data_IF_218980855437
#
_entry.id   IF_218980855437
#
_cell.length_a   1.000
_cell.length_b   1.000
_cell.length_c   1.000
_cell.angle_alpha   90.00
_cell.angle_beta   90.00
_cell.angle_gamma   90.00
#
_symmetry.space_group_name_H-M   'P 1'
#
loop_
_entity.id
_entity.type
_entity.pdbx_description
1 polymer ?
#
# COMPACT_ATOMS: atom_id res chain seq x y z
N UNK A 1 12.38 -18.34 9.11
CA UNK A 1 12.27 -17.34 10.16
C UNK A 1 12.03 -16.24 9.09
N UNK A 2 12.76 -15.86 8.40
CA UNK A 2 12.53 -14.48 7.36
C UNK A 2 11.71 -13.81 7.10
N UNK A 3 10.53 -14.45 7.63
CA UNK A 3 8.95 -14.09 6.68
C UNK A 3 8.65 -12.62 6.31
N UNK A 4 8.80 -11.42 6.70
CA UNK A 4 9.30 -10.05 7.05
C UNK A 4 10.70 -9.58 7.32
N UNK A 5 11.48 -9.62 6.52
CA UNK A 5 12.75 -9.74 7.04
C UNK A 5 12.66 -8.17 6.37
N UNK A 6 13.18 -7.13 7.05
CA UNK A 6 13.26 -5.43 6.28
C UNK A 6 14.69 -4.67 7.02
N UNK A 7 14.63 -3.56 6.14
CA UNK A 7 15.68 -2.74 7.00
C UNK A 7 15.84 -2.65 8.25
N UNK A 8 14.35 -2.42 8.70
CA UNK A 8 14.13 -1.41 10.00
C UNK A 8 14.05 -2.71 11.39
N UNK A 9 14.64 -3.98 10.92
CA UNK A 9 14.73 -4.77 11.59
C UNK A 9 16.01 -4.95 12.17
N UNK A 10 17.02 -4.31 11.17
CA UNK A 10 18.38 -4.29 11.47
C UNK A 10 18.72 -3.15 13.07
N UNK A 11 19.54 -3.33 13.85
CA UNK A 11 19.81 -2.77 14.86
C UNK A 11 20.93 -2.07 15.56
N UNK A 12 21.83 -2.63 14.97
CA UNK A 12 23.39 -2.49 14.42
C UNK A 12 24.21 -2.76 13.34
N UNK A 13 25.33 -2.35 13.12
CA UNK A 13 26.42 -3.07 12.09
C UNK A 13 27.82 -2.60 12.92
N UNK A 14 28.52 -4.27 12.93
CA UNK A 14 30.02 -3.49 13.45
C UNK A 14 30.86 -4.20 12.62
N UNK A 15 32.05 -3.72 12.16
CA UNK A 15 33.12 -4.02 12.11
C UNK A 15 33.56 -4.80 12.80
N UNK A 16 34.28 -5.91 12.59
CA UNK A 16 34.42 -7.30 13.29
C UNK A 16 36.33 -6.93 13.60
N UNK A 17 36.58 -6.83 14.80
CA UNK A 17 37.91 -7.39 15.13
C UNK A 17 38.95 -8.22 14.61
N UNK A 18 39.98 -8.12 14.13
CA UNK A 18 40.82 -9.36 13.57
C UNK A 18 40.87 -10.25 14.05
N UNK A 19 41.08 -10.80 15.24
CA UNK A 19 41.05 -11.41 16.34
C UNK A 19 39.44 -12.36 16.32
N UNK A 20 38.37 -11.90 16.10
CA UNK A 20 37.20 -12.15 15.89
C UNK A 20 36.94 -12.81 14.51
N UNK A 21 37.35 -12.04 13.57
CA UNK A 21 37.33 -12.39 12.19
C UNK A 21 37.78 -13.90 12.17
N UNK A 22 39.17 -14.05 12.61
CA UNK A 22 39.74 -15.33 12.81
C UNK A 22 38.77 -16.48 13.16
N UNK A 23 38.58 -16.20 14.40
CA UNK A 23 37.53 -17.67 14.85
C UNK A 23 36.36 -17.34 13.89
N UNK A 24 35.79 -16.41 14.22
CA UNK A 24 34.16 -17.18 12.68
C UNK A 24 35.15 -18.06 11.30
N UNK A 25 36.35 -17.25 11.13
CA UNK A 25 36.52 -18.42 9.71
C UNK A 25 37.28 -19.94 10.12
N UNK A 26 37.46 -19.60 11.43
CA UNK A 26 38.06 -21.03 11.91
C UNK A 26 36.54 -21.86 11.85
N UNK A 27 35.69 -21.23 12.65
CA UNK A 27 34.29 -21.96 13.29
C UNK A 27 33.82 -22.68 11.66
N UNK A 28 33.68 -21.37 10.76
CA UNK A 28 32.91 -21.66 9.44
C UNK A 28 33.77 -23.37 8.72
N UNK A 29 35.30 -23.00 8.97
CA UNK A 29 36.11 -23.96 8.52
C UNK A 29 36.29 -25.44 8.75
N UNK A 30 35.67 -25.52 10.50
CA UNK A 30 35.06 -26.79 11.17
C UNK A 30 34.32 -27.61 10.53
N UNK A 31 33.18 -26.28 10.61
CA UNK A 31 31.59 -26.68 10.05
C UNK A 31 31.25 -27.12 8.20
N UNK A 32 31.96 -26.56 7.64
CA UNK A 32 31.92 -26.86 6.48
C UNK A 32 33.37 -27.36 5.63
N UNK A 33 34.10 -28.30 5.68
CA UNK A 33 35.05 -28.29 5.25
C UNK A 33 35.34 -28.43 3.68
N UNK A 34 34.13 -28.82 3.05
CA UNK A 34 34.00 -28.40 1.58
C UNK A 34 34.33 -26.81 1.04
N UNK A 35 34.38 -26.12 1.92
CA UNK A 35 34.52 -24.51 1.36
C UNK A 35 35.82 -24.09 1.95
N UNK A 36 36.57 -24.79 2.16
CA UNK A 36 38.39 -24.55 2.80
C UNK A 36 38.92 -24.06 1.32
N UNK A 37 38.87 -24.47 -0.02
CA UNK A 37 39.09 -23.93 -0.98
C UNK A 37 38.47 -22.62 -1.14
N UNK A 38 37.65 -22.13 -1.00
CA UNK A 38 37.21 -21.02 -1.79
C UNK A 38 37.21 -20.14 -0.16
N UNK A 39 37.47 -20.35 1.25
CA UNK A 39 37.37 -19.38 2.06
C UNK A 39 37.69 -18.27 2.17
N UNK A 40 39.13 -18.24 1.13
CA UNK A 40 39.90 -17.26 0.97
C UNK A 40 39.61 -15.83 0.13
N UNK A 41 38.90 -16.43 -0.88
CA UNK A 41 37.97 -15.91 -1.80
C UNK A 41 36.63 -14.95 -0.98
N UNK A 42 35.87 -15.72 -0.03
CA UNK A 42 34.55 -15.94 0.55
C UNK A 42 34.72 -14.81 1.68
N UNK A 43 35.81 -15.42 2.62
CA UNK A 43 36.11 -14.83 3.58
C UNK A 43 37.60 -14.05 3.94
N UNK A 44 38.19 -12.91 2.97
CA UNK A 44 39.42 -12.88 2.43
C UNK A 44 39.89 -11.92 4.04
N UNK A 45 41.03 -12.68 4.36
CA UNK A 45 42.12 -12.03 5.57
C UNK A 45 42.59 -10.40 5.59
N UNK A 46 42.33 -9.73 4.81
CA UNK A 46 42.94 -8.58 4.40
C UNK A 46 41.05 -7.68 4.13
N UNK A 47 40.33 -8.15 4.14
CA UNK A 47 38.96 -7.35 3.62
C UNK A 47 37.98 -7.16 5.41
N UNK A 48 37.47 -6.03 5.16
CA UNK A 48 36.60 -5.82 6.30
C UNK A 48 35.53 -6.78 6.67
N UNK A 49 35.54 -7.50 7.54
CA UNK A 49 33.90 -8.42 7.81
C UNK A 49 33.25 -7.51 8.97
N UNK A 50 31.85 -7.30 8.47
CA UNK A 50 30.58 -6.53 9.03
C UNK A 50 29.53 -7.56 9.14
N UNK A 51 29.76 -7.85 10.68
CA UNK A 51 28.62 -8.48 11.47
C UNK A 51 27.50 -7.50 11.73
N UNK A 52 26.52 -7.94 11.09
CA UNK A 52 24.66 -6.96 11.28
C UNK A 52 24.15 -7.53 12.11
N UNK A 53 23.73 -6.82 13.49
CA UNK A 53 22.49 -7.70 14.20
C UNK A 53 21.45 -7.32 14.34
N UNK A 54 20.76 -7.64 14.09
CA UNK A 54 19.47 -7.69 13.74
C UNK A 54 18.37 -8.01 14.91
N UNK A 55 16.84 -7.65 14.32
CA UNK A 55 16.23 -7.98 16.10
C UNK A 55 16.00 -9.86 15.92
N UNK A 56 15.48 -9.83 17.24
CA UNK A 56 15.33 -11.88 17.54
C UNK A 56 16.96 -12.41 17.71
N UNK A 57 17.72 -11.82 18.67
CA UNK A 57 19.09 -12.33 18.33
C UNK A 57 19.91 -12.75 17.43
N UNK A 58 19.30 -12.58 16.06
CA UNK A 58 19.91 -12.42 14.52
C UNK A 58 20.94 -12.19 14.54
N UNK A 59 21.89 -12.40 13.68
CA UNK A 59 23.42 -12.09 13.60
C UNK A 59 23.73 -12.45 12.33
N UNK A 60 24.35 -11.53 11.70
CA UNK A 60 24.37 -12.05 10.12
C UNK A 60 26.17 -11.21 9.52
N UNK A 61 26.89 -12.66 9.26
CA UNK A 61 27.98 -12.01 8.35
C UNK A 61 28.09 -11.61 6.95
N UNK A 62 28.54 -10.57 6.82
CA UNK A 62 28.33 -9.68 5.37
C UNK A 62 29.95 -9.31 5.02
N UNK A 63 30.17 -9.35 3.81
CA UNK A 63 31.43 -9.37 3.53
C UNK A 63 30.87 -8.52 1.82
N UNK A 64 31.33 -7.45 1.63
CA UNK A 64 31.28 -6.78 0.27
C UNK A 64 29.92 -6.11 0.21
N UNK A 65 29.17 -5.74 1.27
CA UNK A 65 27.65 -6.14 0.95
C UNK A 65 26.76 -7.09 0.84
N UNK A 66 27.43 -8.49 0.34
CA UNK A 66 26.88 -9.63 0.47
C UNK A 66 26.40 -10.53 2.05
N UNK A 67 25.09 -10.75 2.46
CA UNK A 67 25.41 -11.38 3.84
C UNK A 67 25.47 -13.07 2.71
N UNK A 68 26.50 -13.38 3.63
CA UNK A 68 27.13 -14.76 3.02
C UNK A 68 26.82 -15.57 4.28
N UNK A 69 26.61 -15.25 5.63
CA UNK A 69 26.18 -16.63 6.55
C UNK A 69 25.68 -16.03 7.48
N UNK A 70 24.56 -16.40 8.38
CA UNK A 70 23.79 -16.43 9.54
C UNK A 70 24.04 -16.74 10.61
N UNK A 71 23.65 -16.72 11.77
CA UNK A 71 23.71 -17.32 13.12
C UNK A 71 22.71 -16.93 13.84
N UNK A 72 21.97 -17.34 14.66
CA UNK A 72 21.17 -17.27 16.04
C UNK A 72 21.56 -17.33 16.95
N UNK A 73 21.45 -16.02 17.78
CA UNK A 73 22.66 -16.23 19.52
C UNK A 73 23.66 -17.06 18.80
N UNK A 74 24.43 -17.99 20.13
CA UNK A 74 25.41 -18.06 19.47
C UNK A 74 25.71 -19.42 18.85
N UNK A 75 24.61 -19.98 18.41
CA UNK A 75 24.68 -21.46 17.70
C UNK A 75 24.92 -21.13 16.05
N UNK A 76 25.19 -22.27 15.28
CA UNK A 76 25.97 -22.31 14.26
C UNK A 76 25.85 -21.35 13.05
N UNK A 77 27.19 -21.12 12.18
CA UNK A 77 27.11 -20.08 11.21
C UNK A 77 26.59 -20.93 9.85
N UNK A 78 25.06 -20.90 9.84
CA UNK A 78 24.43 -21.52 8.79
C UNK A 78 24.93 -20.48 7.66
N UNK A 79 24.73 -20.39 6.32
CA UNK A 79 24.98 -20.39 5.31
C UNK A 79 23.83 -19.41 4.40
N UNK A 80 23.92 -18.75 3.67
CA UNK A 80 22.68 -18.46 2.93
C UNK A 80 21.94 -19.61 1.59
N UNK A 81 20.63 -19.18 1.61
CA UNK A 81 20.64 -20.19 0.34
C UNK A 81 21.23 -19.45 -1.25
N UNK A 82 21.88 -18.25 -1.60
CA UNK A 82 22.77 -17.70 -2.84
C UNK A 82 23.97 -18.48 -2.59
N UNK A 83 24.64 -18.80 -1.20
CA UNK A 83 26.09 -19.66 -1.58
C UNK A 83 25.59 -20.63 -1.70
N UNK A 84 24.55 -20.88 -0.99
CA UNK A 84 24.09 -22.91 -1.04
C UNK A 84 24.53 -23.38 -2.70
N UNK A 85 23.62 -22.56 -3.46
CA UNK A 85 23.27 -22.24 -4.88
C UNK A 85 24.43 -22.20 -5.44
N UNK A 86 25.93 -21.78 -5.44
CA UNK A 86 26.91 -21.35 -5.81
C UNK A 86 28.11 -22.40 -5.15
N UNK A 87 28.16 -23.12 -4.09
CA UNK A 87 28.59 -24.55 -3.86
C UNK A 87 27.32 -25.62 -3.18
N UNK A 88 26.89 -26.20 -4.26
CA UNK A 88 25.81 -27.06 -3.62
C UNK A 88 26.73 -28.47 -2.95
N UNK A 89 27.83 -28.27 -2.37
CA UNK A 89 28.13 -29.60 -1.80
C UNK A 89 28.34 -29.26 -0.56
N UNK A 90 28.31 -28.31 -0.03
CA UNK A 90 28.77 -27.71 1.22
C UNK A 90 28.27 -28.57 2.55
N UNK A 91 27.13 -28.72 2.52
CA UNK A 91 25.95 -29.14 3.37
C UNK A 91 25.03 -30.66 2.76
N UNK A 92 24.86 -31.68 3.83
CA UNK A 92 24.13 -32.82 3.51
C UNK A 92 22.60 -32.36 3.01
N UNK A 93 22.14 -33.06 2.35
CA UNK A 93 20.59 -32.88 1.50
C UNK A 93 20.00 -33.77 2.16
N UNK A 94 18.78 -33.38 2.33
CA UNK A 94 17.55 -34.04 2.35
C UNK A 94 16.54 -33.47 1.40
N UNK A 95 15.51 -34.47 0.40
CA UNK A 95 14.67 -33.93 -0.58
C UNK A 95 13.07 -33.90 0.26
N UNK A 96 12.61 -32.98 -0.23
CA UNK A 96 11.03 -32.68 -0.17
C UNK A 96 10.35 -33.15 -1.36
N UNK A 97 9.19 -34.22 -1.11
CA UNK A 97 8.26 -34.50 -2.37
C UNK A 97 7.53 -33.29 -2.50
N UNK A 98 6.61 -33.27 -4.21
CA UNK A 98 6.13 -32.25 -4.26
C UNK A 98 5.07 -31.78 -3.68
N UNK A 99 4.66 -32.13 -2.32
CA UNK A 99 3.15 -31.66 -1.95
C UNK A 99 3.67 -30.73 -1.27
N UNK A 100 4.85 -31.34 -0.36
CA UNK A 100 5.57 -30.09 1.03
C UNK A 100 6.18 -28.85 0.12
N UNK A 101 6.77 -28.93 -1.21
CA UNK A 101 7.14 -27.48 -1.86
C UNK A 101 6.32 -26.42 -1.52
N UNK A 102 5.29 -26.18 -1.64
CA UNK A 102 4.04 -25.37 -1.80
C UNK A 102 4.22 -24.58 0.17
N UNK A 103 4.33 -25.53 1.07
CA UNK A 103 4.40 -25.12 2.63
C UNK A 103 5.85 -24.89 2.66
N UNK A 104 6.79 -25.40 2.13
CA UNK A 104 8.54 -24.66 2.07
C UNK A 104 8.11 -23.38 1.54
N UNK A 105 7.95 -23.58 1.09
CA UNK A 105 8.00 -22.24 -0.05
C UNK A 105 7.37 -20.99 0.85
N UNK A 106 6.11 -21.21 1.60
CA UNK A 106 5.27 -20.55 2.55
C UNK A 106 5.92 -20.20 3.84
N UNK A 107 7.12 -20.85 4.01
CA UNK A 107 8.00 -20.87 5.31
C UNK A 107 7.42 -21.58 6.60
N UNK A 108 6.34 -22.46 6.08
CA UNK A 108 6.29 -23.26 7.13
C UNK A 108 7.87 -24.65 7.43
N UNK A 109 7.66 -24.86 9.01
CA UNK A 109 8.84 -26.72 9.03
C UNK A 109 7.82 -27.59 8.75
N UNK A 110 9.30 -28.65 8.30
CA UNK A 110 9.32 -30.13 7.51
C UNK A 110 8.68 -30.98 8.26
N UNK A 111 7.93 -31.30 8.32
CA UNK A 111 7.15 -32.62 8.78
C UNK A 111 7.82 -34.08 8.13
N UNK A 112 7.87 -34.80 9.18
CA UNK A 112 8.45 -36.16 9.27
C UNK A 112 7.45 -36.79 8.02
N UNK A 113 6.60 -36.93 7.41
CA UNK A 113 5.75 -37.91 6.40
C UNK A 113 6.28 -37.18 4.96
N UNK A 114 7.07 -35.82 4.70
CA UNK A 114 7.63 -35.03 3.69
C UNK A 114 8.56 -35.58 3.27
N UNK A 115 9.36 -36.30 4.41
CA UNK A 115 10.71 -36.23 3.82
C UNK A 115 10.92 -38.06 3.92
N UNK A 116 9.59 -39.02 4.49
CA UNK A 116 9.44 -40.27 4.29
C UNK A 116 8.77 -40.94 2.98
N UNK A 117 7.70 -39.94 2.07
CA UNK A 117 7.30 -40.30 1.15
C UNK A 117 7.68 -40.98 -0.07
N UNK A 118 7.00 -41.49 -0.99
CA UNK A 118 8.15 -41.45 -2.00
C UNK A 118 8.88 -40.95 -2.78
N UNK A 119 8.44 -39.72 -2.77
CA UNK A 119 9.11 -38.03 -3.33
C UNK A 119 10.30 -37.79 -2.42
N UNK A 120 10.37 -38.19 -1.21
CA UNK A 120 11.68 -37.72 -0.23
C UNK A 120 12.44 -38.55 -0.41
N UNK A 121 13.53 -38.50 -0.01
CA UNK A 121 15.24 -39.09 0.21
C UNK A 121 15.55 -38.11 1.75
N UNK A 122 15.99 -39.16 2.24
CA UNK A 122 16.95 -39.18 3.73
C UNK A 122 18.37 -40.28 3.26
N UNK A 123 19.11 -38.98 3.54
CA UNK A 123 20.69 -39.50 4.00
C UNK A 123 20.68 -40.26 5.21
N UNK A 124 20.72 -41.33 5.77
CA UNK A 124 21.32 -42.37 6.97
C UNK A 124 21.97 -41.22 7.87
N UNK A 125 23.22 -40.95 7.17
CA UNK A 125 24.02 -40.49 8.22
C UNK A 125 23.91 -38.75 9.16
N UNK A 126 22.50 -38.56 8.93
CA UNK A 126 22.22 -37.07 9.21
C UNK A 126 21.82 -37.07 10.82
N UNK A 127 22.44 -37.13 11.62
CA UNK A 127 22.01 -37.11 13.37
C UNK A 127 21.17 -35.42 13.20
N UNK A 128 20.85 -35.59 14.50
CA UNK A 128 19.89 -34.65 15.21
C UNK A 128 20.75 -33.54 15.21
N UNK A 129 19.73 -31.95 15.58
CA UNK A 129 20.58 -30.90 15.48
C UNK A 129 22.05 -30.31 14.28
N UNK A 130 21.60 -31.02 12.87
CA UNK A 130 22.66 -30.92 12.49
C UNK A 130 21.57 -30.08 11.42
N UNK A 131 22.73 -28.81 10.67
CA UNK A 131 22.26 -28.13 9.44
C UNK A 131 22.21 -28.61 7.79
N UNK A 132 21.02 -28.51 7.39
CA UNK A 132 20.31 -29.56 6.41
C UNK A 132 19.97 -28.04 5.30
N UNK A 133 20.32 -28.87 4.19
CA UNK A 133 19.98 -28.74 2.69
C UNK A 133 18.66 -29.40 2.14
N UNK A 134 17.73 -28.21 1.96
CA UNK A 134 16.52 -29.26 1.61
C UNK A 134 15.87 -29.23 0.25
N UNK A 135 16.54 -30.20 -0.98
CA UNK A 135 16.14 -30.26 -1.84
C UNK A 135 14.80 -30.59 -2.28
N UNK A 136 14.23 -29.94 -3.47
CA UNK A 136 12.38 -30.61 -3.86
C UNK A 136 12.83 -31.63 -5.46
N UNK A 137 11.84 -32.19 -5.47
CA UNK A 137 12.08 -33.58 -6.27
C UNK A 137 11.83 -32.91 -7.27
N UNK A 138 12.78 -33.40 -8.75
CA UNK A 138 12.86 -33.06 -9.38
C UNK A 138 13.51 -31.57 -9.67
N UNK A 139 14.43 -31.22 -8.89
CA UNK A 139 14.90 -30.11 -9.06
C UNK A 139 16.38 -29.74 -8.61
N UNK A 140 17.03 -28.71 -9.26
CA UNK A 140 18.87 -28.83 -8.73
C UNK A 140 19.24 -27.88 -8.21
N UNK A 141 18.43 -27.27 -7.43
CA UNK A 141 18.67 -26.59 -6.04
C UNK A 141 17.74 -26.18 -5.29
N UNK A 142 18.17 -26.27 -4.29
CA UNK A 142 18.31 -26.29 -2.80
C UNK A 142 16.45 -25.22 -2.25
N UNK A 143 15.65 -25.71 -2.18
CA UNK A 143 14.58 -24.89 -1.55
C UNK A 143 14.57 -24.12 -0.25
N UNK A 144 15.35 -24.27 0.98
CA UNK A 144 14.77 -24.09 2.07
C UNK A 144 16.61 -24.79 2.64
N UNK A 145 17.05 -23.96 3.67
CA UNK A 145 17.52 -24.43 4.69
C UNK A 145 17.23 -24.40 6.34
N UNK A 146 17.43 -25.46 6.55
CA UNK A 146 16.97 -25.79 8.02
C UNK A 146 17.94 -26.86 8.87
N UNK A 147 17.49 -27.26 10.25
CA UNK A 147 18.05 -27.52 11.26
C UNK A 147 17.28 -29.20 11.90
N UNK A 148 17.65 -29.99 11.54
CA UNK A 148 17.44 -30.92 12.27
C UNK A 148 17.01 -31.58 13.49
N UNK A 149 15.90 -31.62 14.09
CA UNK A 149 15.21 -31.70 15.24
C UNK A 149 15.02 -33.17 16.05
N UNK A 150 15.21 -33.64 14.90
CA UNK A 150 15.35 -35.80 15.13
C UNK A 150 16.33 -36.28 13.98
N UNK A 151 16.81 -36.91 14.80
CA UNK A 151 18.53 -38.01 13.25
C UNK A 151 16.78 -38.67 12.47
N UNK A 152 18.04 -39.09 11.00
CA UNK A 152 17.10 -39.39 9.86
C UNK A 152 16.67 -41.11 10.11
N UNK A 153 17.22 -41.48 10.99
CA UNK A 153 16.77 -42.80 12.09
C UNK A 153 15.55 -42.85 12.59
N UNK A 154 15.02 -41.75 13.56
CA UNK A 154 14.07 -41.62 14.18
C UNK A 154 13.06 -40.78 13.20
N UNK A 155 13.59 -39.89 12.37
CA UNK A 155 12.25 -39.56 10.91
C UNK A 155 11.73 -40.90 10.48
N UNK A 156 12.35 -41.88 10.03
CA UNK A 156 11.83 -42.92 9.06
C UNK A 156 10.74 -43.77 10.00
N UNK A 157 11.41 -44.45 11.98
CA UNK A 157 10.77 -44.36 12.54
C UNK A 157 9.21 -44.45 13.25
N UNK A 158 8.92 -42.80 13.69
CA UNK A 158 8.31 -41.95 14.24
C UNK A 158 7.27 -41.77 13.42
N UNK A 159 7.82 -41.17 12.41
CA UNK A 159 7.04 -40.80 11.10
C UNK A 159 5.86 -39.43 11.52
N UNK A 160 5.64 -39.13 12.28
CA UNK A 160 5.02 -37.99 12.66
C UNK A 160 5.91 -36.59 13.59
N UNK A 161 5.24 -35.08 13.16
CA UNK A 161 6.27 -34.46 14.24
C UNK A 161 6.81 -33.88 13.20
N UNK A 162 7.35 -32.36 13.18
CA UNK A 162 8.85 -32.10 12.90
C UNK A 162 9.86 -32.25 12.93
N UNK A 163 10.42 -33.04 11.92
CA UNK A 163 11.82 -33.01 11.49
C UNK A 163 12.58 -32.47 11.35
N UNK A 164 12.60 -31.44 10.87
CA UNK A 164 13.35 -30.15 10.25
C UNK A 164 12.62 -28.81 10.58
N UNK A 165 13.63 -28.21 11.63
CA UNK A 165 13.26 -26.42 11.66
C UNK A 165 13.05 -25.53 10.18
N UNK A 166 12.30 -24.73 9.67
CA UNK A 166 12.89 -24.30 8.84
C UNK A 166 13.33 -22.52 9.12
N UNK A 167 14.91 -22.44 8.94
CA UNK A 167 15.21 -21.23 9.01
C UNK A 167 15.32 -20.06 7.67
N UNK A 168 15.64 -20.50 6.93
CA UNK A 168 16.20 -19.50 5.43
C UNK A 168 15.60 -20.32 4.36
N UNK A 169 14.34 -19.55 3.72
CA UNK A 169 13.84 -20.38 2.30
C UNK A 169 13.66 -19.13 1.11
N UNK A 170 13.80 -20.09 -0.27
CA UNK A 170 13.72 -19.35 -1.58
C UNK A 170 12.09 -18.57 -1.15
N UNK A 171 12.07 -17.64 -1.65
CA UNK A 171 11.03 -16.21 -1.34
C UNK A 171 11.05 -15.44 0.17
N UNK A 172 11.79 -15.75 0.82
CA UNK A 172 11.86 -14.72 2.38
C UNK A 172 12.87 -13.65 1.84
N UNK A 173 12.44 -12.97 2.92
CA UNK A 173 13.27 -11.50 3.38
C UNK A 173 14.70 -11.57 3.17
N UNK A 174 15.42 -12.39 3.20
CA UNK A 174 16.72 -13.19 2.44
C UNK A 174 17.34 -13.12 1.57
N UNK A 175 16.23 -14.48 0.74
CA UNK A 175 16.14 -14.68 -0.21
C UNK A 175 16.30 -13.04 -1.08
N UNK A 176 15.38 -12.50 -1.37
CA UNK A 176 14.76 -11.67 -1.98
C UNK A 176 15.86 -10.57 -1.98
N UNK A 177 16.76 -10.28 -0.67
CA UNK A 177 17.59 -9.47 -0.67
C UNK A 177 16.31 -8.33 -0.17
N UNK A 178 16.77 -7.32 -0.04
CA UNK A 178 16.13 -5.44 -0.12
C UNK A 178 15.63 -5.09 -1.34
N UNK A 179 14.99 -6.31 -2.23
CA UNK A 179 14.50 -6.26 -3.40
C UNK A 179 12.56 -6.25 -2.69
N UNK A 180 12.52 -4.89 -2.25
CA UNK A 180 11.51 -3.96 -2.01
C UNK A 180 10.57 -3.47 -3.40
N UNK A 181 9.41 -3.93 -3.79
CA UNK A 181 8.94 -3.63 -4.73
C UNK A 181 8.78 -1.78 -4.41
N UNK A 182 9.42 -1.52 -5.89
CA UNK A 182 9.78 0.48 -5.73
C UNK A 182 10.53 1.10 -4.28
N UNK A 183 11.58 -0.25 -3.81
CA UNK A 183 12.53 -0.08 -3.04
C UNK A 183 11.79 0.53 -1.42
N UNK A 184 10.78 0.26 -1.20
CA UNK A 184 9.84 0.28 0.29
C UNK A 184 9.12 1.68 -0.22
N UNK A 185 9.53 2.67 -0.97
CA UNK A 185 9.30 4.16 -0.64
C UNK A 185 7.95 3.89 -1.28
N UNK A 186 6.48 4.26 -0.53
CA UNK A 186 5.36 4.36 -1.08
C UNK A 186 5.20 5.71 -1.34
N UNK A 187 5.17 6.12 -2.82
CA UNK A 187 4.92 7.82 -3.44
C UNK A 187 3.40 8.16 -3.09
N UNK A 188 2.58 9.53 -2.46
CA UNK A 188 1.81 9.47 -1.84
C UNK A 188 1.45 10.44 -2.76
N UNK A 189 0.71 10.02 -3.96
CA UNK A 189 0.15 10.79 -5.24
C UNK A 189 -0.58 11.78 -4.87
N UNK A 190 -1.07 12.28 -3.59
CA UNK A 190 -1.90 13.83 -2.93
C UNK A 190 -0.98 14.53 -2.50
N UNK A 191 -1.79 15.63 -2.71
CA UNK A 191 -1.39 16.66 -2.28
C UNK A 191 -1.18 16.90 -0.76
N UNK A 192 -0.83 16.93 -0.10
CA UNK A 192 -0.29 17.50 1.90
C UNK A 192 -0.45 18.89 1.96
N UNK A 193 -0.24 20.06 0.85
CA UNK A 193 -0.02 21.40 1.35
C UNK A 193 -1.32 22.21 0.02
N UNK A 194 -1.65 23.28 0.29
CA UNK A 194 -1.79 24.17 -0.90
C UNK A 194 -0.66 24.44 -1.97
N UNK A 195 -0.80 24.77 -3.33
CA UNK A 195 0.48 24.98 -3.65
C UNK A 195 -0.24 26.87 -4.03
N UNK A 196 -1.07 27.58 -3.49
CA UNK A 196 -1.04 28.64 -3.49
C UNK A 196 -0.40 29.64 -2.50
N UNK A 197 -0.42 30.77 -2.66
CA UNK A 197 0.55 31.64 -2.33
C UNK A 197 -0.23 32.60 -1.31
N UNK A 198 -2.01 32.75 -1.23
CA UNK A 198 -2.96 33.38 -0.79
C UNK A 198 -2.66 32.95 0.50
N UNK A 199 -2.43 33.74 1.75
CA UNK A 199 -2.52 33.96 2.97
C UNK A 199 -3.65 33.38 3.93
N UNK A 200 -5.16 34.30 3.43
CA UNK A 200 -6.01 33.60 4.53
C UNK A 200 -6.41 31.96 4.26
N UNK A 201 -6.30 31.34 2.65
CA UNK A 201 -6.13 29.89 2.43
C UNK A 201 -5.15 29.17 3.27
N UNK A 202 -3.84 29.76 3.45
CA UNK A 202 -2.48 29.17 4.26
C UNK A 202 -3.11 29.59 6.05
N UNK A 203 -3.34 30.12 6.38
CA UNK A 203 -4.55 30.36 7.81
C UNK A 203 -5.43 29.48 8.01
N UNK A 204 -6.44 29.74 7.06
CA UNK A 204 -7.44 28.23 6.79
C UNK A 204 -6.53 26.70 6.91
N UNK A 205 -5.86 26.87 6.32
CA UNK A 205 -5.25 25.38 6.51
C UNK A 205 -4.60 25.21 7.58
N UNK A 206 -4.11 26.05 8.12
CA UNK A 206 -3.08 26.13 9.94
C UNK A 206 -4.83 25.43 10.52
N UNK A 207 -5.42 26.50 10.53
CA UNK A 207 -6.84 25.72 11.62
C UNK A 207 -7.54 24.90 11.24
N UNK A 208 -7.94 24.33 9.92
CA UNK A 208 -8.77 23.04 9.77
C UNK A 208 -7.56 22.00 9.73
N UNK A 209 -5.93 21.91 9.96
CA UNK A 209 -5.38 21.41 10.31
C UNK A 209 -4.81 21.27 11.48
N UNK A 210 -5.24 21.84 12.67
CA UNK A 210 -5.16 21.86 13.71
C UNK A 210 -6.64 20.90 14.70
N UNK A 211 -7.71 21.72 14.02
CA UNK A 211 -8.89 20.76 14.35
C UNK A 211 -8.83 19.29 14.30
N UNK A 212 -8.56 18.95 12.90
CA UNK A 212 -8.64 17.42 12.75
C UNK A 212 -7.12 16.66 13.54
N UNK A 213 -6.25 17.23 13.94
CA UNK A 213 -5.67 16.52 14.87
C UNK A 213 -6.08 16.43 16.47
N UNK A 214 -6.95 17.71 17.06
CA UNK A 214 -7.70 17.39 18.04
C UNK A 214 -8.92 16.80 18.24
N UNK A 215 -9.67 17.11 17.10
CA UNK A 215 -11.09 16.27 17.34
C UNK A 215 -11.22 14.85 16.34
N UNK A 216 -10.30 14.55 15.41
CA UNK A 216 -10.16 13.70 14.51
C UNK A 216 -11.58 13.28 13.85
N UNK A 217 -12.52 14.40 13.77
CA UNK A 217 -13.73 14.38 12.79
C UNK A 217 -12.96 13.88 11.51
N UNK A 218 -13.69 13.19 11.00
CA UNK A 218 -14.14 12.62 9.33
C UNK A 218 -14.41 13.64 8.54
N UNK A 219 -14.95 14.57 9.20
CA UNK A 219 -15.38 15.90 8.79
C UNK A 219 -14.13 17.07 8.45
N UNK A 220 -13.70 17.28 9.06
CA UNK A 220 -12.16 18.35 8.88
C UNK A 220 -11.51 18.35 8.18
N UNK A 221 -11.22 16.59 8.74
CA UNK A 221 -10.39 15.87 7.09
C UNK A 221 -10.44 15.59 5.95
N UNK A 222 -11.97 15.26 5.43
CA UNK A 222 -12.42 15.81 4.19
C UNK A 222 -12.18 17.37 3.50
N UNK A 223 -12.31 18.38 4.65
CA UNK A 223 -12.64 20.02 4.13
C UNK A 223 -11.34 20.34 4.08
N UNK A 224 -10.00 19.91 5.03
CA UNK A 224 -8.53 20.36 4.62
C UNK A 224 -7.91 19.32 3.61
N UNK A 225 -8.63 18.13 3.05
CA UNK A 225 -7.89 17.63 1.95
C UNK A 225 -8.98 17.91 0.52
N UNK A 226 -9.91 19.02 0.44
CA UNK A 226 -10.28 19.71 -0.28
C UNK A 226 -9.38 21.22 -0.42
N UNK A 227 -9.01 21.40 0.83
CA UNK A 227 -8.40 23.07 0.63
C UNK A 227 -7.39 22.66 -0.10
N UNK A 228 -6.89 21.41 0.15
CA UNK A 228 -5.60 21.37 -0.81
C UNK A 228 -5.57 21.62 -2.28
N UNK A 229 -7.09 21.46 -2.94
CA UNK A 229 -7.28 20.89 -4.53
C UNK A 229 -6.76 21.85 -5.04
N UNK A 230 -6.84 21.51 -6.51
CA UNK A 230 -6.27 22.74 -7.50
C UNK A 230 -7.57 23.69 -7.63
N UNK A 231 -7.57 24.81 -8.35
CA UNK A 231 -8.95 25.54 -8.40
C UNK A 231 -9.64 24.39 -9.74
N UNK A 232 -9.26 23.88 -10.89
CA UNK A 232 -9.54 22.68 -11.48
C UNK A 232 -10.58 21.97 -10.78
N UNK A 233 -10.00 21.90 -9.88
CA UNK A 233 -11.19 20.11 -8.63
C UNK A 233 -11.65 21.02 -7.82
N UNK A 234 -11.75 22.58 -7.33
CA UNK A 234 -13.12 23.24 -6.55
C UNK A 234 -14.05 23.56 -7.98
N UNK A 235 -14.75 22.60 -8.26
CA UNK A 235 -15.71 23.23 -9.30
C UNK A 235 -16.75 24.07 -8.63
N UNK A 236 -17.61 24.98 -8.82
CA UNK A 236 -18.27 26.08 -8.72
C UNK A 236 -19.64 25.22 -8.68
N UNK A 237 -20.73 25.51 -7.39
CA UNK A 237 -21.86 25.22 -7.42
C UNK A 237 -22.28 26.36 -7.64
N UNK A 238 -23.48 25.88 -8.44
CA UNK A 238 -24.83 26.87 -8.70
C UNK A 238 -26.29 26.97 -7.99
N UNK A 239 -26.84 27.98 -7.32
CA UNK A 239 -28.05 28.32 -6.71
C UNK A 239 -28.66 27.05 -7.05
N UNK A 240 -29.45 26.59 -8.03
CA UNK A 240 -29.98 25.63 -8.96
C UNK A 240 -29.92 24.76 -8.18
N UNK A 241 -28.58 23.84 -8.51
CA UNK A 241 -28.01 23.03 -7.68
C UNK A 241 -27.84 22.77 -6.15
N UNK A 242 -27.69 24.04 -5.29
CA UNK A 242 -27.76 23.69 -3.90
C UNK A 242 -28.95 23.56 -3.51
N UNK A 243 -30.23 24.73 -3.53
CA UNK A 243 -31.50 24.07 -3.69
C UNK A 243 -31.85 22.80 -3.73
N UNK A 244 -31.43 22.05 -4.54
CA UNK A 244 -32.12 20.78 -5.50
C UNK A 244 -31.47 19.44 -4.30
N UNK A 245 -29.94 20.30 -3.89
CA UNK A 245 -29.37 19.48 -3.13
C UNK A 245 -29.87 19.83 -1.18
N UNK A 246 -30.55 20.78 -0.81
CA UNK A 246 -31.12 21.59 0.46
C UNK A 246 -32.95 20.39 0.58
N UNK A 247 -33.14 20.52 -0.62
CA UNK A 247 -34.73 20.41 -0.40
C UNK A 247 -35.35 19.02 0.71
N UNK A 248 -35.80 18.69 1.67
CA UNK A 248 -35.77 17.98 2.67
C UNK A 248 -34.94 17.97 3.67
N UNK A 249 -34.07 19.02 3.91
CA UNK A 249 -32.75 19.02 4.76
C UNK A 249 -32.76 20.50 5.36
N UNK A 250 -34.00 21.01 5.90
CA UNK A 250 -34.33 22.17 6.42
C UNK A 250 -33.25 22.38 7.65
N UNK A 251 -33.41 23.76 7.88
CA UNK A 251 -32.17 24.13 9.20
C UNK A 251 -30.98 23.78 9.28
N UNK A 252 -30.31 23.16 8.92
CA UNK A 252 -29.19 22.11 8.07
C UNK A 252 -27.80 23.40 7.22
N UNK A 253 -26.60 23.61 7.65
CA UNK A 253 -26.14 24.19 7.19
C UNK A 253 -25.31 23.59 5.90
N UNK A 254 -25.30 24.20 4.71
CA UNK A 254 -24.73 23.99 3.42
C UNK A 254 -23.26 24.38 3.65
N UNK A 255 -22.33 23.20 3.27
CA UNK A 255 -20.79 23.38 3.21
C UNK A 255 -20.55 22.92 1.81
N UNK A 256 -19.92 24.47 1.21
CA UNK A 256 -19.17 23.94 -0.17
C UNK A 256 -17.35 24.70 -0.35
N UNK A 257 -16.47 23.54 -0.54
CA UNK A 257 -14.71 23.64 -0.11
C UNK A 257 -14.98 24.20 -1.89
N UNK A 258 -15.57 25.04 -2.60
CA UNK A 258 -15.49 26.21 -3.60
C UNK A 258 -16.37 27.39 -3.78
N UNK A 259 -16.20 28.19 -5.49
CA UNK A 259 -17.67 29.27 -5.24
C UNK A 259 -18.57 28.73 -5.71
N UNK A 260 -19.64 29.45 -4.64
CA UNK A 260 -21.22 29.64 -5.15
C UNK A 260 -21.37 30.34 -6.18
N UNK A 261 -22.30 30.38 -7.10
CA UNK A 261 -22.82 31.00 -8.22
C UNK A 261 -24.15 30.91 -8.62
N UNK A 262 -24.56 32.39 -8.78
CA UNK A 262 -25.94 32.60 -9.21
C UNK A 262 -26.14 31.80 -10.53
N UNK A 263 -27.95 31.68 -10.13
CA UNK A 263 -28.15 31.16 -11.83
C UNK A 263 -29.47 31.32 -11.91
N UNK A 264 -29.56 32.25 -12.98
CA UNK A 264 -31.19 33.37 -13.43
C UNK A 264 -32.18 32.40 -13.77
N UNK A 265 -31.92 31.61 -14.05
CA UNK A 265 -33.32 30.44 -14.42
C UNK A 265 -34.03 30.16 -13.02
N UNK A 266 -33.35 30.64 -12.02
CA UNK A 266 -34.06 30.33 -10.52
C UNK A 266 -34.86 31.35 -10.40
N UNK A 267 -35.91 31.52 -10.07
CA UNK A 267 -36.58 32.68 -9.60
C UNK A 267 -36.51 32.91 -8.47
N UNK A 268 -37.30 32.21 -7.80
CA UNK A 268 -37.51 31.99 -6.04
C UNK A 268 -35.77 31.53 -5.27
N UNK A 269 -35.39 31.77 -4.89
CA UNK A 269 -34.04 31.22 -3.35
C UNK A 269 -35.03 31.27 -2.10
N UNK A 270 -35.05 30.03 -1.74
CA UNK A 270 -35.36 30.00 -0.25
C UNK A 270 -34.48 30.46 0.96
N UNK A 271 -34.99 30.59 2.07
CA UNK A 271 -33.76 30.75 3.11
C UNK A 271 -32.86 29.51 3.47
N UNK A 272 -31.79 29.62 3.00
CA UNK A 272 -30.21 29.17 2.72
C UNK A 272 -28.95 29.24 3.68
N UNK A 273 -28.97 28.64 4.75
CA UNK A 273 -27.51 28.43 5.53
C UNK A 273 -26.51 27.96 4.87
N UNK A 274 -25.52 28.38 4.07
CA UNK A 274 -24.12 27.90 2.65
C UNK A 274 -23.43 28.68 3.34
N UNK A 275 -22.02 27.64 3.45
CA UNK A 275 -20.82 28.30 3.93
C UNK A 275 -20.11 27.99 2.45
N UNK A 276 -19.21 28.83 2.26
CA UNK A 276 -18.13 28.72 1.32
C UNK A 276 -17.35 29.20 0.78
N UNK A 277 -15.93 28.97 0.10
CA UNK A 277 -15.12 29.51 -0.29
C UNK A 277 -15.01 31.19 -0.74
N UNK A 278 -15.98 31.07 -1.69
CA UNK A 278 -16.09 32.46 -1.91
C UNK A 278 -17.51 32.52 -2.52
N UNK A 279 -18.28 33.67 -2.56
CA UNK A 279 -19.55 33.62 -3.65
C UNK A 279 -19.57 34.83 -4.48
N UNK A 280 -20.27 34.62 -5.35
CA UNK A 280 -20.68 35.62 -6.67
C UNK A 280 -21.33 36.61 -5.88
N UNK A 281 -20.70 38.02 -6.30
CA UNK A 281 -22.06 39.21 -5.27
C UNK A 281 -23.51 38.81 -5.64
N UNK A 282 -23.88 38.72 -6.98
CA UNK A 282 -25.15 38.41 -7.32
C UNK A 282 -25.58 37.37 -6.51
N UNK A 283 -25.27 35.86 -5.99
CA UNK A 283 -25.33 34.61 -5.52
C UNK A 283 -25.61 35.15 -4.22
N UNK A 284 -25.00 36.04 -3.62
CA UNK A 284 -24.90 36.53 -2.13
C UNK A 284 -25.92 37.47 -1.80
N UNK A 285 -26.11 38.28 -2.72
CA UNK A 285 -27.31 39.20 -2.26
C UNK A 285 -28.49 38.48 -2.30
N UNK A 286 -28.83 37.66 -3.33
CA UNK A 286 -30.24 36.49 -3.66
C UNK A 286 -30.45 35.63 -2.23
N UNK A 287 -29.48 35.44 -1.82
CA UNK A 287 -29.45 34.82 -0.47
C UNK A 287 -29.85 35.45 0.54
N UNK A 288 -29.09 36.67 0.44
CA UNK A 288 -29.54 37.46 1.83
C UNK A 288 -30.76 38.41 0.95
N UNK A 289 -31.10 38.64 0.55
CA UNK A 289 -32.52 38.88 0.09
C UNK A 289 -33.71 37.75 0.56
N UNK A 290 -33.33 36.58 0.40
CA UNK A 290 -33.92 35.18 0.63
C UNK A 290 -34.24 35.31 2.06
N UNK A 291 -33.26 36.09 3.36
CA UNK A 291 -33.36 35.22 4.94
C UNK A 291 -32.25 34.58 4.63
N UNK A 292 -31.41 34.06 3.84
CA UNK A 292 -30.49 33.37 3.97
C UNK A 292 -29.03 33.17 4.85
N UNK A 293 -28.14 32.92 5.40
CA UNK A 293 -26.73 32.95 5.75
C UNK A 293 -26.11 32.94 4.85
N UNK A 294 -25.06 33.82 3.99
CA UNK A 294 -23.78 33.30 3.61
C UNK A 294 -22.36 33.18 4.93
N UNK A 295 -21.83 32.21 4.97
CA UNK A 295 -21.15 31.80 6.48
C UNK A 295 -19.53 31.79 5.37
N UNK A 296 -18.42 32.16 5.80
CA UNK A 296 -17.23 31.55 6.26
C UNK A 296 -17.07 30.38 6.53
N UNK A 297 -15.54 29.98 6.48
CA UNK A 297 -14.81 28.53 6.75
C UNK A 297 -14.99 28.76 8.25
N UNK A 298 -14.24 29.69 8.75
CA UNK A 298 -13.70 30.15 10.05
C UNK A 298 -14.93 30.34 11.22
N UNK A 299 -15.98 31.24 10.58
CA UNK A 299 -17.30 31.16 10.67
C UNK A 299 -17.73 29.94 11.31
N UNK A 300 -17.40 29.06 9.87
CA UNK A 300 -18.67 27.76 10.28
C UNK A 300 -17.23 27.02 11.98
N UNK A 301 -16.00 27.04 11.32
CA UNK A 301 -15.26 26.64 12.57
C UNK A 301 -15.68 26.74 13.89
N UNK A 302 -16.09 27.95 14.23
CA UNK A 302 -16.80 28.44 15.14
C UNK A 302 -18.07 28.22 15.75
N UNK A 303 -19.08 27.84 14.85
CA UNK A 303 -19.95 27.24 15.09
C UNK A 303 -20.05 25.86 15.08
N UNK A 304 -19.55 25.09 14.58
CA UNK A 304 -19.64 23.51 14.26
C UNK A 304 -18.17 23.21 14.43
N UNK A 305 -17.51 22.65 15.04
CA UNK A 305 -16.31 22.26 15.21
C UNK A 305 -16.20 21.17 14.75
N UNK A 306 -17.01 20.13 15.07
CA UNK A 306 -17.12 18.77 14.73
C UNK A 306 -17.70 18.55 13.51
N UNK A 307 -18.47 19.48 12.96
CA UNK A 307 -19.24 19.27 11.23
C UNK A 307 -20.74 18.89 12.08
N UNK A 308 -21.20 19.03 13.28
CA UNK A 308 -23.23 18.57 14.03
C UNK A 308 -23.89 19.84 12.86
N UNK A 309 -24.74 19.41 12.63
CA UNK A 309 -25.67 19.76 12.40
C UNK A 309 -25.54 20.58 10.54
N UNK A 310 -24.11 19.80 9.76
CA UNK A 310 -24.47 19.89 8.29
C UNK A 310 -24.13 18.27 7.88
N UNK A 311 -25.05 18.80 6.73
CA UNK A 311 -25.82 17.52 5.66
C UNK A 311 -24.93 16.87 4.73
N UNK A 312 -24.74 15.61 4.60
CA UNK A 312 -24.31 14.54 3.04
C UNK A 312 -24.82 14.04 2.17
N UNK A 313 -24.08 14.47 1.07
CA UNK A 313 -24.23 13.35 0.13
C UNK A 313 -22.86 12.86 -1.04
N UNK A 314 -22.12 12.09 -0.41
CA UNK A 314 -20.90 11.52 -0.62
C UNK A 314 -21.44 10.69 -2.39
N UNK A 315 -20.84 10.93 -3.29
CA UNK A 315 -20.81 10.28 -4.82
C UNK A 315 -20.06 9.37 -4.81
N UNK A 316 -20.59 8.06 -4.47
CA UNK A 316 -19.64 6.94 -4.90
C UNK A 316 -19.90 5.89 -3.77
N UNK A 317 -20.24 4.46 -4.31
CA UNK A 317 -20.62 3.38 -3.69
C UNK A 317 -21.73 3.25 -3.03
N UNK A 318 -23.30 3.38 -3.26
CA UNK A 318 -24.08 2.63 -3.79
C UNK A 318 -23.56 0.92 -3.38
N UNK A 319 -23.17 0.10 -2.62
CA UNK A 319 -23.28 -1.41 -3.09
C UNK A 319 -23.21 -2.22 -1.79
N UNK A 320 -23.85 -3.28 -1.54
CA UNK A 320 -24.26 -3.91 -0.07
C UNK A 320 -24.28 -3.01 1.13
N UNK A 321 -25.27 -3.63 1.15
CA UNK A 321 -25.97 -3.74 2.18
C UNK A 321 -27.30 -4.29 2.14
N UNK A 322 -27.35 -6.19 2.27
CA UNK A 322 -28.60 -6.58 1.83
C UNK A 322 -29.71 -5.98 2.99
N UNK A 323 -31.07 -5.97 2.42
CA UNK A 323 -32.31 -5.91 3.20
C UNK A 323 -32.24 -7.56 4.23
N UNK A 324 -32.15 -7.08 5.30
CA UNK A 324 -32.85 -8.79 6.43
C UNK A 324 -31.85 -8.05 7.95
N UNK A 325 -32.33 -7.80 8.39
CA UNK A 325 -32.38 -7.13 9.69
C UNK A 325 -32.92 -6.58 10.46
N UNK A 326 -34.04 -6.98 11.36
CA UNK A 326 -34.70 -6.01 12.02
C UNK A 326 -34.68 -5.41 13.56
N UNK A 327 -35.09 -5.09 13.94
CA UNK A 327 -35.45 -4.74 15.38
C UNK A 327 -34.62 -5.50 16.53
N UNK A 328 -33.66 -5.24 16.75
CA UNK A 328 -33.83 -4.39 18.48
C UNK A 328 -32.36 -3.65 19.29
N UNK A 329 -32.98 -2.56 19.74
CA UNK A 329 -32.50 -1.91 20.52
C UNK A 329 -32.59 -0.28 20.15
N UNK A 330 -33.82 0.17 21.54
CA UNK A 330 -34.37 1.39 21.08
C UNK A 330 -33.47 2.71 21.35
N UNK A 331 -32.13 2.54 21.42
CA UNK A 331 -31.14 3.54 21.68
C UNK A 331 -30.04 3.57 20.76
N UNK A 332 -29.95 3.85 19.46
CA UNK A 332 -29.06 4.48 18.39
C UNK A 332 -29.86 5.40 17.60
N UNK A 333 -29.51 6.62 17.86
CA UNK A 333 -29.75 7.57 16.92
C UNK A 333 -29.14 8.01 16.01
N UNK A 334 -30.21 7.64 14.47
CA UNK A 334 -29.78 7.10 13.37
C UNK A 334 -29.02 8.62 12.79
N UNK A 335 -27.85 7.95 12.18
CA UNK A 335 -26.40 8.71 12.54
C UNK A 335 -26.75 10.11 11.39
N UNK A 336 -26.54 11.05 11.89
CA UNK A 336 -26.31 12.43 11.27
C UNK A 336 -25.55 12.38 10.26
N UNK A 337 -26.33 12.41 9.13
CA UNK A 337 -25.16 12.11 7.82
C UNK A 337 -24.73 13.42 7.20
N UNK A 338 -22.99 13.89 6.78
CA UNK A 338 -22.56 14.96 6.96
C UNK A 338 -21.55 15.00 5.88
N UNK A 339 -21.71 16.37 4.63
CA UNK A 339 -20.98 16.02 3.76
C UNK A 339 -19.83 17.37 3.89
N UNK A 340 -19.25 17.00 2.57
CA UNK A 340 -18.87 18.13 1.94
C UNK A 340 -19.43 18.88 0.18
N UNK A 341 -20.55 19.61 0.56
CA UNK A 341 -21.25 19.70 -1.42
C UNK A 341 -20.32 20.19 -2.14
N UNK A 342 -20.43 19.78 -3.49
CA UNK A 342 -19.40 19.75 -4.32
C UNK A 342 -19.75 20.19 -6.08
N UNK A 343 -19.56 21.11 -6.41
CA UNK A 343 -19.75 21.29 -7.57
C UNK A 343 -19.17 20.11 -8.80
N UNK A 344 -19.87 20.13 -10.31
CA UNK A 344 -19.68 18.85 -11.19
C UNK A 344 -17.93 19.25 -11.73
N UNK A 345 -17.19 17.88 -11.28
CA UNK A 345 -15.90 18.18 -12.19
C UNK A 345 -15.89 17.47 -13.62
N UNK A 346 -16.41 17.06 -13.82
CA UNK A 346 -16.28 16.18 -15.18
C UNK A 346 -17.49 16.92 -15.94
N UNK A 347 -18.18 17.88 -15.93
CA UNK A 347 -19.16 19.17 -16.95
C UNK A 347 -18.18 20.02 -17.45
N UNK A 348 -16.67 20.49 -16.87
CA UNK A 348 -15.94 20.96 -17.96
C UNK A 348 -15.38 20.72 -19.41
N UNK A 349 -15.57 21.63 -20.05
CA UNK A 349 -15.22 21.18 -21.63
C UNK A 349 -13.93 20.35 -21.91
N UNK A 350 -12.67 20.60 -21.42
CA UNK A 350 -11.42 20.01 -21.44
C UNK A 350 -11.69 18.57 -21.13
N UNK A 351 -12.49 18.16 -20.13
CA UNK A 351 -13.02 16.62 -19.88
C UNK A 351 -14.18 16.05 -20.96
N UNK A 352 -14.51 16.94 -22.05
CA UNK A 352 -15.05 16.46 -23.26
C UNK A 352 -14.24 15.69 -24.17
N UNK A 353 -12.79 16.00 -24.41
CA UNK A 353 -11.87 15.75 -25.39
C UNK A 353 -10.82 14.59 -24.47
N UNK A 354 -11.50 13.80 -23.16
CA UNK A 354 -10.63 13.09 -22.44
C UNK A 354 -11.72 11.64 -22.33
N UNK A 355 -10.86 10.42 -22.68
CA UNK A 355 -11.31 8.66 -22.72
C UNK A 355 -10.91 8.75 -23.89
N UNK A 356 -11.33 7.28 -24.44
CA UNK A 356 -10.82 6.80 -25.90
C UNK A 356 -10.57 7.49 -26.89
N UNK A 357 -9.91 7.83 -27.71
CA UNK A 357 -9.33 8.30 -29.17
C UNK A 357 -10.54 9.08 -29.83
N UNK A 358 -11.11 10.02 -30.02
CA UNK A 358 -11.93 10.22 -31.38
C UNK A 358 -12.05 9.34 -32.59
N UNK A 359 -13.21 8.40 -32.83
CA UNK A 359 -13.04 7.60 -34.05
C UNK A 359 -12.39 6.14 -33.66
N UNK A 360 -12.32 5.80 -32.19
CA UNK A 360 -12.70 4.47 -31.79
C UNK A 360 -13.99 4.44 -31.32
N UNK A 361 -14.36 2.78 -31.40
CA UNK A 361 -15.87 2.68 -31.61
C UNK A 361 -16.70 2.89 -29.89
N UNK A 362 -17.54 3.13 -30.16
CA UNK A 362 -18.34 3.96 -28.62
C UNK A 362 -17.81 4.58 -28.17
N UNK A 363 -16.50 5.59 -28.75
CA UNK A 363 -15.88 7.03 -28.22
C UNK A 363 -17.11 7.94 -28.03
N UNK A 364 -17.13 9.03 -27.14
CA UNK A 364 -18.06 10.07 -27.03
C UNK A 364 -16.73 11.15 -26.86
N UNK A 365 -16.16 11.05 -27.66
CA UNK A 365 -14.83 11.89 -27.29
C UNK A 365 -14.97 12.78 -28.20
N UNK A 366 -14.73 14.19 -27.34
CA UNK A 366 -14.83 15.39 -28.88
C UNK A 366 -13.53 15.84 -29.12
N UNK A 367 -13.36 15.76 -30.63
CA UNK A 367 -11.96 15.91 -31.64
C UNK A 367 -11.58 17.29 -30.97
N UNK A 368 -10.18 17.34 -31.20
CA UNK A 368 -9.65 19.14 -31.41
C UNK A 368 -9.74 19.64 -32.67
N UNK A 369 -11.03 20.00 -33.07
CA UNK A 369 -10.96 20.99 -34.50
C UNK A 369 -10.72 21.95 -34.23
N UNK A 370 -10.18 22.71 -35.57
CA UNK A 370 -9.94 23.87 -35.56
C UNK A 370 -11.20 24.96 -35.86
N UNK A 371 -12.21 24.13 -36.05
CA UNK A 371 -12.95 25.51 -36.11
C UNK A 371 -14.66 24.32 -36.18
N UNK A 372 -16.03 24.74 -35.86
CA UNK A 372 -17.57 24.19 -35.98
C UNK A 372 -17.73 24.40 -37.95
N UNK A 373 -18.44 23.58 -38.37
CA UNK A 373 -18.79 23.61 -39.58
C UNK A 373 -18.81 22.11 -40.65
N UNK A 374 -19.39 22.49 -41.66
CA UNK A 374 -19.14 21.17 -42.45
C UNK A 374 -18.20 20.94 -43.07
N UNK A 375 -17.27 21.69 -43.21
CA UNK A 375 -16.00 21.23 -43.89
C UNK A 375 -14.75 20.63 -43.15
N UNK A 376 -15.15 20.66 -41.93
CA UNK A 376 -14.11 20.53 -40.47
C UNK A 376 -14.70 18.93 -39.94
N UNK A 377 -13.50 17.99 -40.14
CA UNK A 377 -13.71 16.59 -39.61
C UNK A 377 -15.36 15.32 -39.51
N UNK A 378 -16.06 15.83 -40.44
CA UNK A 378 -17.33 15.62 -40.61
C UNK A 378 -17.81 14.61 -41.84
N UNK A 379 -16.14 13.98 -42.58
CA UNK A 379 -16.80 13.74 -43.17
C UNK A 379 -16.39 11.94 -42.92
N UNK A 380 -14.55 10.90 -43.51
CA UNK A 380 -14.80 9.55 -43.02
C UNK A 380 -14.63 9.69 -41.87
N UNK A 381 -14.67 8.46 -41.29
CA UNK A 381 -15.37 8.14 -40.01
C UNK A 381 -16.22 8.95 -39.30
N UNK A 382 -17.17 9.64 -39.81
CA UNK A 382 -18.56 9.74 -39.16
C UNK A 382 -19.83 9.83 -40.13
N UNK A 383 -19.59 9.06 -41.33
CA UNK A 383 -20.89 8.98 -41.72
C UNK A 383 -20.62 7.95 -42.96
N UNK A 384 -21.58 6.78 -42.57
CA UNK A 384 -21.88 5.45 -43.61
C UNK A 384 -21.55 5.74 -45.06
N UNK A 385 -21.46 6.97 -45.55
CA UNK A 385 -21.37 7.39 -47.18
C UNK A 385 -20.22 7.71 -47.21
N UNK A 386 -18.98 7.91 -46.72
CA UNK A 386 -17.89 8.36 -46.84
C UNK A 386 -17.01 7.28 -46.57
N UNK A 387 -16.86 5.94 -46.45
CA UNK A 387 -15.87 5.06 -46.52
C UNK A 387 -16.36 4.29 -45.02
N UNK A 388 -16.52 4.79 -43.95
CA UNK A 388 -17.11 4.06 -42.87
C UNK A 388 -17.17 5.51 -41.37
N UNK A 389 -17.99 4.96 -40.58
CA UNK A 389 -18.85 5.25 -39.65
C UNK A 389 -18.23 4.75 -38.29
N UNK A 390 -17.82 5.83 -37.02
CA UNK A 390 -17.27 5.18 -35.98
C UNK A 390 -17.74 6.10 -34.67
#
# INVERSE_FOLDING_TARGET
>A
MFKKFSSDEVSSQNQVKASVQRKIRQSIADEYPGLEAALDDLLPKKSPLIVVKCQNHLNMVVVNNVPLFFNIRDGPYMPTLRLLHQYPSIMKKLQVDRGAIKFVLAGANIMCPGLTSPGGALDDEVDAETPVAIMAEGKQHALAIGFTKMSAKEIKTINKGIGVDNMHYLNDGLWKGIDLKAGGKSKKTKRTAPKSDDIYLKLLVKLYRFLVRRTQSKFNAVILKRLFMSKINKAPLSLSRLITYTKGKEGKIAVVVGTVTDDIRVYEVPALKVTALRFTETARARIEKAGGECLTFDQLALRAPLGQNTFSRFFGLEFYLSFTMICVLPHVIFSNFLVLLRGPKNAREAVKHFGPAPGVPHSHTKPYVRAKGRKFEKARGKRNSKGFRV
#
